data_IF_762105698723
#
_entry.id   IF_762105698723
#
_cell.length_a   1.000
_cell.length_b   1.000
_cell.length_c   1.000
_cell.angle_alpha   90.00
_cell.angle_beta   90.00
_cell.angle_gamma   90.00
#
_symmetry.space_group_name_H-M   'P 1'
#
loop_
_entity.id
_entity.type
_entity.pdbx_description
1 polymer ?
#
# COMPACT_ATOMS: atom_id res chain seq x y z
N UNK A 1 46.40 38.50 -12.11
CA UNK A 1 45.56 38.58 -13.21
C UNK A 1 45.26 37.43 -13.64
N UNK A 2 44.52 36.62 -13.40
CA UNK A 2 43.77 35.59 -13.83
C UNK A 2 42.07 35.26 -12.43
N UNK A 3 41.14 35.36 -12.86
CA UNK A 3 40.33 35.38 -12.20
C UNK A 3 39.75 34.05 -12.39
N UNK A 4 39.19 33.17 -11.17
CA UNK A 4 38.17 32.23 -11.16
C UNK A 4 38.11 30.88 -10.22
N UNK A 5 37.34 30.71 -9.57
CA UNK A 5 35.91 30.46 -9.11
C UNK A 5 35.58 29.77 -7.96
N UNK A 6 35.49 30.43 -6.79
CA UNK A 6 34.97 29.67 -5.99
C UNK A 6 33.49 28.80 -6.09
N UNK A 7 33.68 27.35 -5.72
CA UNK A 7 32.23 26.29 -5.90
C UNK A 7 32.21 26.13 -4.70
N UNK A 8 31.01 27.07 -4.34
CA UNK A 8 30.25 25.98 -2.82
C UNK A 8 29.49 24.74 -3.29
N UNK A 9 30.63 24.02 -2.76
CA UNK A 9 30.15 22.33 -2.09
C UNK A 9 28.81 22.23 -1.28
N UNK A 10 27.68 22.97 -2.02
CA UNK A 10 26.60 21.97 -1.39
C UNK A 10 26.40 21.16 -0.59
N UNK A 11 26.29 20.98 0.43
CA UNK A 11 26.13 20.42 1.84
C UNK A 11 24.96 18.89 1.23
N UNK A 12 25.59 17.85 0.74
CA UNK A 12 25.23 16.62 0.49
C UNK A 12 24.79 15.78 1.96
N UNK A 13 23.91 15.39 2.32
CA UNK A 13 23.39 14.33 2.95
C UNK A 13 22.93 14.88 4.48
N UNK A 14 21.82 14.91 4.56
CA UNK A 14 20.82 13.98 5.48
C UNK A 14 19.11 14.64 5.25
N UNK A 15 18.46 14.10 4.84
CA UNK A 15 16.78 14.03 5.33
C UNK A 15 16.42 12.37 4.45
N UNK A 16 16.59 11.38 4.62
CA UNK A 16 16.06 9.82 5.00
C UNK A 16 13.90 10.59 5.49
N UNK A 17 13.45 10.82 4.30
CA UNK A 17 12.30 10.12 4.79
C UNK A 17 11.37 10.22 3.81
N UNK A 18 10.29 9.43 2.88
CA UNK A 18 9.75 8.60 2.07
C UNK A 18 8.88 9.41 1.77
N UNK A 19 9.07 10.89 1.16
CA UNK A 19 8.44 11.31 -0.09
C UNK A 19 8.74 11.31 -1.29
N UNK A 20 8.16 10.70 -2.42
CA UNK A 20 7.99 10.76 -3.75
C UNK A 20 8.14 12.06 -4.42
N UNK A 21 9.34 12.89 -4.49
CA UNK A 21 9.74 14.29 -5.20
C UNK A 21 8.75 14.38 -6.08
N UNK A 22 7.76 14.87 -5.23
CA UNK A 22 6.53 15.82 -6.12
C UNK A 22 6.74 17.05 -6.72
N UNK A 23 6.71 17.31 -8.21
CA UNK A 23 6.98 18.71 -8.41
C UNK A 23 5.85 19.89 -7.65
N UNK A 24 6.89 21.06 -7.10
CA UNK A 24 6.05 21.72 -6.97
C UNK A 24 5.07 22.54 -6.73
N UNK A 25 4.10 22.28 -8.26
CA UNK A 25 2.89 22.81 -8.85
C UNK A 25 1.98 21.41 -8.80
N UNK A 26 2.39 20.00 -8.33
CA UNK A 26 1.43 19.05 -8.32
C UNK A 26 1.01 18.81 -7.36
N UNK A 27 -0.63 19.41 -7.38
CA UNK A 27 -1.59 19.25 -6.59
C UNK A 27 -2.20 17.88 -6.05
N UNK A 28 -1.67 17.12 -5.07
CA UNK A 28 -1.91 15.74 -4.36
C UNK A 28 -3.04 15.86 -4.13
N UNK A 29 -3.86 14.32 -4.37
CA UNK A 29 -5.13 14.03 -3.79
C UNK A 29 -5.26 12.66 -2.76
N UNK A 30 -5.92 12.70 -2.05
CA UNK A 30 -6.07 12.02 -0.60
C UNK A 30 -6.63 10.82 -1.66
N UNK A 31 -5.76 9.72 -1.18
CA UNK A 31 -6.23 8.22 -1.50
C UNK A 31 -7.77 7.80 -1.56
N UNK A 32 -7.84 7.55 -0.28
CA UNK A 32 -9.47 7.39 0.36
C UNK A 32 -10.58 8.49 0.10
N UNK A 33 -10.26 10.14 0.07
CA UNK A 33 -11.30 10.85 -0.17
C UNK A 33 -11.54 11.40 -1.15
N UNK A 34 -10.06 11.49 -1.91
CA UNK A 34 -10.24 12.24 -3.00
C UNK A 34 -9.79 13.97 -3.08
N UNK A 35 -9.75 14.40 -1.14
CA UNK A 35 -9.33 16.12 -1.05
C UNK A 35 -8.04 16.35 -1.57
N UNK A 36 -7.78 17.73 -2.00
CA UNK A 36 -7.01 17.87 -2.13
C UNK A 36 -6.02 18.10 -0.77
N UNK A 37 -4.48 17.86 -1.27
CA UNK A 37 -3.77 17.36 -0.10
C UNK A 37 -2.68 18.20 -0.43
N UNK A 38 -1.80 19.33 0.40
CA UNK A 38 -0.26 19.54 0.06
C UNK A 38 0.51 18.53 0.36
N UNK A 39 1.81 18.42 -0.44
CA UNK A 39 2.78 17.22 0.02
C UNK A 39 3.57 17.94 1.52
N UNK A 40 3.44 18.99 2.03
CA UNK A 40 3.75 19.04 3.34
C UNK A 40 2.76 18.48 4.73
N UNK A 41 1.28 18.72 3.96
CA UNK A 41 0.67 18.11 4.87
C UNK A 41 0.15 16.70 4.55
N UNK A 42 0.79 15.92 3.37
CA UNK A 42 0.35 14.37 3.12
C UNK A 42 1.08 13.31 4.05
N UNK A 43 0.00 12.37 4.59
CA UNK A 43 0.18 11.49 5.38
C UNK A 43 0.82 10.26 4.29
N UNK A 44 1.97 10.11 4.24
CA UNK A 44 2.32 8.49 3.64
C UNK A 44 1.80 7.59 4.00
N UNK A 45 0.97 6.49 3.17
CA UNK A 45 0.74 5.55 4.25
C UNK A 45 0.80 4.28 3.02
N UNK A 46 1.30 3.09 3.11
CA UNK A 46 0.17 1.86 2.46
C UNK A 46 -0.99 2.15 1.87
N UNK A 47 -0.83 1.64 0.05
CA UNK A 47 -2.25 1.94 -0.10
C UNK A 47 -3.34 0.89 0.52
N UNK A 48 -4.75 1.22 0.63
CA UNK A 48 -5.83 0.49 1.20
C UNK A 48 -6.00 -0.62 0.08
N UNK A 49 -5.80 -1.69 0.69
CA UNK A 49 -5.82 -3.00 -0.59
C UNK A 49 -7.28 -3.69 0.17
N UNK A 50 -8.69 -3.54 -0.65
CA UNK A 50 -9.44 -4.60 -0.21
C UNK A 50 -9.53 -5.83 -0.26
N UNK A 51 -9.97 -6.66 0.38
CA UNK A 51 -10.20 -8.13 0.37
C UNK A 51 -10.70 -8.63 -1.32
N UNK A 52 -11.73 -7.93 -2.00
CA UNK A 52 -12.40 -7.88 -2.77
C UNK A 52 -11.09 -7.59 -4.10
N UNK A 53 -10.51 -6.52 -4.06
CA UNK A 53 -9.27 -5.92 -4.71
C UNK A 53 -7.66 -7.25 -4.42
N UNK A 54 -7.95 -7.46 -3.37
CA UNK A 54 -6.81 -8.96 -2.77
C UNK A 54 -6.91 -9.98 -3.65
N UNK A 55 -8.58 -10.69 -3.57
CA UNK A 55 -9.19 -12.16 -4.64
C UNK A 55 -9.38 -11.81 -5.75
N UNK A 56 -9.56 -10.61 -6.43
CA UNK A 56 -9.22 -10.31 -7.68
C UNK A 56 -8.06 -10.06 -8.75
N UNK A 57 -7.13 -10.09 -7.96
CA UNK A 57 -5.64 -9.61 -8.50
C UNK A 57 -5.24 -10.77 -8.32
N UNK A 58 -5.27 -11.80 -7.07
CA UNK A 58 -4.96 -13.09 -6.92
C UNK A 58 -5.46 -13.90 -7.91
N UNK A 59 -7.14 -14.21 -8.26
CA UNK A 59 -7.53 -15.28 -9.27
C UNK A 59 -7.14 -14.76 -10.40
N UNK A 60 -6.96 -13.20 -10.94
CA UNK A 60 -6.84 -13.02 -12.17
C UNK A 60 -5.02 -13.31 -12.54
N UNK A 61 -3.99 -13.30 -11.47
CA UNK A 61 -3.05 -13.16 -11.44
C UNK A 61 -2.67 -14.85 -12.16
N UNK A 62 -3.34 -15.74 -10.86
CA UNK A 62 -3.33 -17.12 -10.93
C UNK A 62 -3.71 -17.72 -12.27
N UNK A 63 -4.78 -17.74 -13.04
CA UNK A 63 -5.13 -18.18 -13.81
C UNK A 63 -4.41 -16.97 -15.15
N UNK A 64 -3.56 -16.25 -15.23
CA UNK A 64 -3.44 -15.48 -16.12
C UNK A 64 -1.29 -15.63 -16.03
N UNK A 65 -0.98 -15.58 -15.01
CA UNK A 65 0.56 -15.87 -14.65
C UNK A 65 1.01 -16.47 -13.43
N UNK A 66 0.60 -17.55 -13.28
CA UNK A 66 0.60 -17.78 -12.14
C UNK A 66 2.28 -18.27 -11.48
N UNK A 67 3.30 -18.34 -12.34
CA UNK A 67 4.24 -18.14 -11.46
C UNK A 67 4.83 -17.00 -10.89
N UNK A 68 4.08 -15.96 -11.43
CA UNK A 68 4.10 -13.84 -10.89
C UNK A 68 3.50 -13.93 -9.33
N UNK A 69 2.85 -15.25 -8.46
CA UNK A 69 2.33 -14.66 -7.52
C UNK A 69 2.97 -14.64 -6.31
N UNK A 70 3.43 -15.17 -6.60
CA UNK A 70 4.53 -14.67 -5.32
C UNK A 70 5.24 -13.08 -4.71
N UNK A 71 5.79 -12.96 -6.42
CA UNK A 71 6.12 -11.70 -6.61
C UNK A 71 5.03 -10.88 -6.15
N UNK A 72 4.02 -10.52 -6.37
CA UNK A 72 2.96 -9.82 -6.37
C UNK A 72 2.18 -9.84 -4.72
N UNK A 73 2.41 -10.78 -4.42
CA UNK A 73 1.63 -11.40 -2.51
C UNK A 73 2.68 -10.39 -2.36
N UNK A 74 3.65 -10.62 -2.51
CA UNK A 74 5.06 -10.05 -1.32
C UNK A 74 6.02 -9.08 -1.98
N UNK A 75 5.21 -7.83 -3.02
CA UNK A 75 5.93 -6.71 -3.37
C UNK A 75 5.62 -5.92 -2.53
N UNK A 76 6.22 -5.14 -1.72
CA UNK A 76 6.18 -3.53 -1.39
C UNK A 76 5.35 -3.04 -2.13
N UNK A 77 4.02 -2.30 -1.39
CA UNK A 77 3.23 -1.20 -2.17
C UNK A 77 3.89 0.32 -2.02
N UNK A 78 3.52 1.05 -3.13
CA UNK A 78 4.18 2.47 -3.37
C UNK A 78 3.32 3.13 -2.07
N UNK A 79 4.11 4.01 -1.21
CA UNK A 79 3.19 4.60 -0.05
C UNK A 79 2.40 5.72 -0.93
N UNK A 80 1.03 6.26 -1.00
CA UNK A 80 0.20 6.85 -1.16
C UNK A 80 -0.31 8.08 -0.42
N UNK A 81 -0.48 9.54 -1.08
CA UNK A 81 -0.96 10.48 0.20
C UNK A 81 -2.54 10.43 0.49
N UNK A 82 -2.29 10.58 1.80
CA UNK A 82 -3.54 10.28 2.68
C UNK A 82 -3.65 11.63 3.33
N UNK A 83 -5.19 12.69 3.55
CA UNK A 83 -5.10 13.64 4.20
C UNK A 83 -4.86 13.28 6.13
N UNK A 84 -4.59 14.20 7.15
CA UNK A 84 -4.17 13.81 8.52
C UNK A 84 -5.53 13.25 8.95
N UNK A 85 -6.75 13.90 8.62
CA UNK A 85 -8.17 13.54 9.56
C UNK A 85 -8.60 12.12 8.82
N UNK A 86 -7.54 11.46 7.49
CA UNK A 86 -8.37 10.00 7.14
C UNK A 86 -7.57 9.17 7.80
N UNK A 87 -6.79 9.13 8.77
CA UNK A 87 -5.77 8.18 9.68
C UNK A 87 -6.69 6.91 10.32
N UNK A 88 -7.52 7.91 10.80
CA UNK A 88 -8.71 7.34 12.12
C UNK A 88 -9.33 6.54 11.08
N UNK A 89 -9.98 6.83 9.72
CA UNK A 89 -10.95 6.33 8.95
C UNK A 89 -9.68 4.88 8.50
N UNK A 90 -9.08 5.23 7.50
CA UNK A 90 -8.18 4.50 7.61
C UNK A 90 -7.97 3.44 7.96
N UNK A 91 -7.67 3.19 9.80
CA UNK A 91 -7.51 2.16 10.59
C UNK A 91 -8.45 1.82 10.97
N UNK A 92 -9.59 1.87 11.15
CA UNK A 92 -10.92 1.77 10.93
C UNK A 92 -11.30 0.62 9.54
N UNK A 93 -10.94 1.67 8.42
CA UNK A 93 -10.93 0.44 7.01
C UNK A 93 -10.35 -0.92 7.07
N UNK A 94 -9.20 -0.79 7.11
CA UNK A 94 -8.07 -1.44 7.57
C UNK A 94 -8.42 -2.49 8.39
N UNK A 95 -9.15 -2.50 9.53
CA UNK A 95 -9.71 -3.96 10.46
C UNK A 95 -10.80 -4.40 9.83
N UNK A 96 -11.78 -3.97 9.00
CA UNK A 96 -13.31 -4.19 8.34
C UNK A 96 -12.28 -5.35 7.87
N UNK A 97 -11.46 -4.71 6.25
CA UNK A 97 -10.94 -5.74 5.15
C UNK A 97 -10.08 -6.69 6.12
N UNK A 98 -9.55 -6.65 6.75
CA UNK A 98 -8.36 -8.16 7.62
C UNK A 98 -9.56 -8.39 8.34
N UNK A 99 -10.73 -8.18 8.91
CA UNK A 99 -11.91 -9.52 9.36
C UNK A 99 -12.57 -9.54 8.30
N UNK A 100 -12.69 -9.19 7.34
CA UNK A 100 -13.25 -10.33 5.75
C UNK A 100 -12.75 -11.23 5.86
N UNK A 101 -11.02 -10.69 5.43
CA UNK A 101 -9.93 -11.67 5.07
C UNK A 101 -10.10 -12.71 6.11
N UNK A 102 -9.63 -12.78 6.92
CA UNK A 102 -9.78 -13.74 8.60
C UNK A 102 -11.36 -14.61 8.18
N UNK A 103 -12.17 -14.11 8.24
CA UNK A 103 -13.43 -14.66 7.98
C UNK A 103 -13.41 -15.44 6.70
N UNK A 104 -12.71 -15.00 5.36
CA UNK A 104 -12.93 -15.59 4.01
C UNK A 104 -11.72 -16.85 4.58
N UNK A 105 -11.11 -16.98 5.19
CA UNK A 105 -9.69 -17.63 5.37
C UNK A 105 -10.16 -18.84 6.10
N UNK A 106 -11.16 -18.81 6.91
CA UNK A 106 -11.48 -19.64 8.27
C UNK A 106 -12.51 -20.52 7.42
N UNK A 107 -13.45 -19.92 6.64
CA UNK A 107 -14.19 -20.50 5.41
C UNK A 107 -14.01 -20.94 4.98
N UNK A 108 -13.03 -21.58 4.04
CA UNK A 108 -11.77 -22.24 3.02
C UNK A 108 -11.45 -23.13 3.98
N UNK A 109 -11.08 -22.79 5.23
CA UNK A 109 -9.69 -23.90 6.62
C UNK A 109 -11.21 -24.72 6.89
N UNK A 110 -12.41 -24.67 6.98
CA UNK A 110 -13.43 -25.27 7.43
C UNK A 110 -14.18 -26.26 6.87
N UNK A 111 -14.28 -25.54 5.04
CA UNK A 111 -14.29 -26.32 4.04
C UNK A 111 -13.35 -27.41 3.83
N UNK A 112 -12.32 -27.37 3.86
CA UNK A 112 -11.00 -28.33 3.13
C UNK A 112 -11.25 -28.80 4.73
N UNK A 113 -11.24 -28.80 5.90
CA UNK A 113 -10.85 -29.63 7.21
C UNK A 113 -12.21 -30.17 7.52
N UNK A 114 -13.29 -29.88 7.24
CA UNK A 114 -14.81 -30.97 8.02
C UNK A 114 -14.64 -31.94 7.23
N UNK A 115 -14.73 -32.28 5.59
CA UNK A 115 -14.94 -33.77 5.03
C UNK A 115 -13.86 -34.60 5.50
N UNK A 116 -12.71 -34.07 5.96
CA UNK A 116 -11.29 -34.92 6.57
C UNK A 116 -11.40 -35.23 7.23
N UNK A 117 -11.82 -34.83 8.52
CA UNK A 117 -12.90 -35.01 9.59
C UNK A 117 -13.57 -36.13 9.94
N UNK A 118 -14.95 -35.58 8.89
CA UNK A 118 -16.04 -36.66 8.48
C UNK A 118 -15.48 -38.33 7.90
N UNK A 119 -14.34 -37.95 7.21
CA UNK A 119 -13.85 -39.37 6.32
C UNK A 119 -13.38 -39.87 7.01
N UNK A 120 -12.59 -39.51 8.30
CA UNK A 120 -11.54 -39.97 9.41
C UNK A 120 -12.26 -40.83 10.14
N UNK A 121 -13.61 -40.63 10.30
CA UNK A 121 -14.30 -40.85 11.57
C UNK A 121 -15.04 -42.21 11.29
#
# INVERSE_FOLDING_TARGET
MAVEVDTPTTSSNEALTGSPASPPDAQLYCALTGRPVTPEEAYWAPPLVTFKELASMTLSTLIRSPSMIGHILMAEQPDVPYSPEARDLLAKRRQAEQVKLLLALLVIAAIITAPILLLSM
#
